data_IF_192487275334
#
_entry.id   IF_192487275334
#
_cell.length_a   1.000
_cell.length_b   1.000
_cell.length_c   1.000
_cell.angle_alpha   90.00
_cell.angle_beta   90.00
_cell.angle_gamma   90.00
#
_symmetry.space_group_name_H-M   'P 1'
#
loop_
_entity.id
_entity.type
_entity.pdbx_description
1 polymer ?
#
# COMPACT_ATOMS: atom_id res chain seq x y z
N UNK A 1 70.39 -16.39 -2.57
CA UNK A 1 70.63 -14.91 -2.56
C UNK A 1 69.54 -14.13 -2.72
N UNK A 2 69.41 -13.28 -1.86
CA UNK A 2 68.66 -12.06 -1.40
C UNK A 2 69.12 -10.75 -1.75
N UNK A 3 68.49 -10.30 -2.39
CA UNK A 3 69.23 -8.12 -2.22
C UNK A 3 68.11 -7.17 -1.72
N UNK A 4 69.05 -6.54 -0.74
CA UNK A 4 68.47 -5.64 -0.19
C UNK A 4 68.00 -4.47 -1.05
N UNK A 5 66.77 -3.67 -0.48
CA UNK A 5 67.11 -2.08 -0.43
C UNK A 5 65.65 -1.80 0.10
N UNK A 6 65.86 -0.89 1.44
CA UNK A 6 65.36 -0.02 2.17
C UNK A 6 65.45 1.20 1.41
N UNK A 7 64.52 1.82 1.63
CA UNK A 7 64.54 3.49 1.66
C UNK A 7 63.27 3.80 2.15
N UNK A 8 63.47 4.88 3.05
CA UNK A 8 62.50 5.76 4.30
C UNK A 8 62.30 7.12 3.76
N UNK A 9 60.71 7.70 4.01
CA UNK A 9 60.57 8.97 4.17
C UNK A 9 60.96 9.96 2.99
N UNK A 10 60.52 10.91 2.55
CA UNK A 10 59.99 12.03 3.12
C UNK A 10 59.08 12.62 2.79
N UNK A 11 57.76 12.63 3.42
CA UNK A 11 56.41 13.99 3.62
C UNK A 11 56.61 15.30 4.27
N UNK A 12 57.03 16.04 2.85
CA UNK A 12 57.13 17.39 3.49
C UNK A 12 56.26 18.35 2.32
N UNK A 13 55.66 19.12 2.47
CA UNK A 13 54.63 20.08 1.59
C UNK A 13 54.69 20.28 0.12
N UNK A 14 53.38 19.93 0.33
CA UNK A 14 52.54 20.21 -1.00
C UNK A 14 51.23 21.11 -0.49
N UNK A 15 50.96 22.24 -1.33
CA UNK A 15 49.68 22.84 -1.30
C UNK A 15 48.50 22.84 -1.37
N UNK A 16 47.28 22.90 -0.79
CA UNK A 16 45.93 22.75 -0.92
C UNK A 16 45.94 23.25 -1.76
N UNK A 17 46.04 22.98 -3.21
CA UNK A 17 45.44 23.59 -4.37
C UNK A 17 44.17 22.63 -5.13
N UNK A 18 44.28 21.10 -4.37
CA UNK A 18 43.56 20.28 -5.66
C UNK A 18 41.81 20.55 -4.89
N UNK A 19 41.48 21.06 -3.73
CA UNK A 19 39.71 21.32 -3.11
C UNK A 19 38.91 22.56 -4.12
N UNK A 20 40.07 23.11 -4.49
CA UNK A 20 39.19 24.67 -5.43
C UNK A 20 38.58 23.87 -6.82
N UNK A 21 39.70 23.54 -7.55
CA UNK A 21 39.29 23.03 -8.91
C UNK A 21 37.98 22.19 -9.13
N UNK A 22 37.87 20.89 -8.18
CA UNK A 22 36.67 19.90 -7.96
C UNK A 22 35.58 20.82 -7.22
N UNK A 23 35.35 21.91 -6.31
CA UNK A 23 34.01 22.52 -5.94
C UNK A 23 33.82 23.42 -7.17
N UNK A 24 34.98 24.55 -7.91
CA UNK A 24 34.49 25.39 -8.80
C UNK A 24 33.66 24.34 -9.94
N UNK A 25 33.59 23.15 -10.60
CA UNK A 25 33.78 22.58 -11.44
C UNK A 25 32.08 21.72 -10.82
N UNK A 26 32.26 21.30 -9.66
CA UNK A 26 30.25 21.11 -9.08
C UNK A 26 29.66 22.11 -9.00
N UNK A 27 30.22 23.29 -8.75
CA UNK A 27 29.40 24.30 -8.66
C UNK A 27 29.03 24.76 -10.20
N UNK A 28 29.47 24.66 -10.92
CA UNK A 28 29.08 25.27 -12.98
C UNK A 28 27.70 23.76 -13.32
N UNK A 29 28.43 22.62 -12.63
CA UNK A 29 27.31 21.67 -12.78
C UNK A 29 26.20 21.66 -12.31
N UNK A 30 25.93 22.34 -10.95
CA UNK A 30 24.87 23.03 -10.14
C UNK A 30 24.05 24.14 -10.84
N UNK A 31 24.81 25.13 -11.40
CA UNK A 31 24.44 26.15 -12.11
C UNK A 31 23.58 26.22 -13.42
N UNK A 32 24.45 25.55 -14.25
CA UNK A 32 23.95 24.84 -15.33
C UNK A 32 22.31 24.14 -15.03
N UNK A 33 22.24 23.22 -13.89
CA UNK A 33 21.04 22.51 -13.96
C UNK A 33 19.50 23.63 -13.66
N UNK A 34 20.41 24.18 -12.64
CA UNK A 34 19.37 25.39 -12.31
C UNK A 34 18.80 26.28 -13.34
N UNK A 35 19.60 26.56 -14.68
CA UNK A 35 19.02 27.18 -15.81
C UNK A 35 18.31 26.21 -16.34
N UNK A 36 18.75 25.30 -16.49
CA UNK A 36 17.76 23.65 -17.18
C UNK A 36 16.48 24.27 -16.84
N UNK A 37 16.33 23.97 -15.45
CA UNK A 37 15.27 23.64 -14.57
C UNK A 37 14.42 25.10 -14.34
N UNK A 38 14.91 26.09 -14.83
CA UNK A 38 14.57 27.53 -14.66
C UNK A 38 13.79 28.21 -15.95
N UNK A 39 14.76 27.52 -17.22
CA UNK A 39 14.33 27.90 -18.72
C UNK A 39 12.75 26.75 -18.88
N UNK A 40 12.82 25.47 -17.94
CA UNK A 40 11.73 24.42 -18.52
C UNK A 40 10.76 25.32 -17.75
N UNK A 41 10.96 25.35 -16.63
CA UNK A 41 9.62 26.30 -15.88
C UNK A 41 9.38 27.28 -16.44
N UNK A 42 9.95 28.38 -16.84
CA UNK A 42 9.09 29.15 -17.33
C UNK A 42 8.29 29.18 -18.84
N UNK A 43 9.02 28.29 -19.85
CA UNK A 43 8.62 27.80 -21.31
C UNK A 43 7.24 26.98 -20.69
N UNK A 44 6.89 26.00 -19.92
CA UNK A 44 5.84 25.23 -19.44
C UNK A 44 4.51 26.25 -18.82
N UNK A 45 5.43 27.33 -18.00
CA UNK A 45 3.99 28.56 -17.71
C UNK A 45 3.67 29.10 -18.38
N UNK A 46 4.72 29.58 -19.49
CA UNK A 46 3.68 30.48 -20.87
C UNK A 46 3.32 29.38 -21.54
N UNK A 47 3.36 28.33 -21.70
CA UNK A 47 2.69 27.32 -22.54
C UNK A 47 1.33 27.13 -21.86
N UNK A 48 1.12 26.85 -21.09
CA UNK A 48 -0.11 26.30 -20.19
C UNK A 48 -0.90 27.64 -19.65
N UNK A 49 -0.20 29.14 -19.96
CA UNK A 49 -1.15 30.31 -19.99
C UNK A 49 -0.98 31.00 -17.75
N UNK A 50 -0.27 30.01 -17.36
CA UNK A 50 -0.07 30.13 -15.77
C UNK A 50 0.26 31.87 -15.68
N UNK A 51 -0.19 32.25 -14.88
CA UNK A 51 0.30 34.16 -14.53
C UNK A 51 1.52 33.80 -14.31
N UNK A 52 2.45 34.68 -14.48
CA UNK A 52 4.01 34.57 -14.42
C UNK A 52 3.74 36.22 -13.73
N UNK A 53 5.13 36.66 -13.14
CA UNK A 53 4.99 37.95 -13.12
C UNK A 53 5.64 38.26 -14.89
N UNK A 54 5.83 38.99 -15.10
CA UNK A 54 6.69 40.02 -16.44
C UNK A 54 7.93 40.22 -15.88
N UNK A 55 8.18 40.91 -14.77
CA UNK A 55 9.15 41.08 -14.33
C UNK A 55 10.24 39.94 -13.86
N UNK A 56 10.15 38.45 -13.69
CA UNK A 56 10.81 37.26 -13.20
C UNK A 56 11.06 37.03 -14.80
N UNK A 57 10.34 37.03 -15.95
CA UNK A 57 10.70 36.10 -17.14
C UNK A 57 11.61 37.24 -17.23
N UNK A 58 11.68 38.53 -17.36
CA UNK A 58 12.55 39.31 -17.88
C UNK A 58 13.87 39.10 -16.94
N UNK A 59 14.11 39.23 -15.58
CA UNK A 59 15.38 38.86 -14.57
C UNK A 59 15.67 37.66 -15.11
N UNK A 60 15.07 36.66 -15.39
CA UNK A 60 15.45 35.39 -16.05
C UNK A 60 16.34 35.33 -17.05
N UNK A 61 15.69 36.21 -18.07
CA UNK A 61 16.15 36.26 -19.43
C UNK A 61 17.64 37.03 -19.26
N UNK A 62 17.74 37.93 -18.84
CA UNK A 62 18.99 38.85 -18.17
C UNK A 62 19.78 37.95 -17.59
N UNK A 63 19.52 37.26 -16.74
CA UNK A 63 20.56 36.21 -15.65
C UNK A 63 21.19 34.90 -16.51
N UNK A 64 20.38 34.53 -17.60
CA UNK A 64 20.38 33.29 -18.40
C UNK A 64 21.79 34.12 -19.61
N UNK A 65 21.56 34.65 -19.56
CA UNK A 65 21.95 35.85 -20.93
C UNK A 65 23.77 35.80 -20.11
N UNK A 66 23.78 37.02 -19.02
CA UNK A 66 24.75 36.98 -18.59
C UNK A 66 25.91 35.73 -17.99
N UNK A 67 24.70 34.43 -17.40
CA UNK A 67 25.72 33.20 -17.38
C UNK A 67 26.37 32.56 -18.27
N UNK A 68 25.41 32.60 -19.85
CA UNK A 68 25.83 32.32 -21.44
C UNK A 68 27.62 32.55 -21.33
N UNK A 69 27.37 34.12 -21.46
CA UNK A 69 28.60 34.88 -21.62
C UNK A 69 29.98 34.51 -20.24
N UNK A 70 29.58 34.63 -19.17
CA UNK A 70 30.42 34.14 -17.86
C UNK A 70 30.57 32.39 -18.25
N UNK A 71 30.28 31.53 -18.78
CA UNK A 71 30.26 30.26 -18.98
C UNK A 71 31.63 30.22 -20.37
N UNK A 72 30.93 31.21 -21.48
CA UNK A 72 32.25 31.24 -22.55
C UNK A 72 33.55 32.46 -22.62
N UNK A 73 33.27 33.23 -21.74
CA UNK A 73 34.70 33.98 -21.34
C UNK A 73 35.11 33.40 -19.92
N UNK A 74 35.66 32.35 -20.01
CA UNK A 74 36.20 31.71 -18.96
C UNK A 74 37.94 32.34 -18.35
N UNK A 75 37.77 33.72 -18.22
CA UNK A 75 38.61 34.25 -17.66
C UNK A 75 38.19 35.85 -16.79
N UNK A 76 38.69 35.59 -15.62
CA UNK A 76 38.43 36.69 -15.11
C UNK A 76 37.84 36.69 -13.81
N UNK A 77 37.89 35.81 -12.72
CA UNK A 77 38.19 36.27 -11.18
C UNK A 77 36.98 37.23 -11.05
N UNK A 78 35.56 37.04 -10.92
CA UNK A 78 34.93 37.91 -10.17
C UNK A 78 33.91 36.33 -9.75
N UNK A 79 34.01 35.67 -8.38
CA UNK A 79 34.01 34.34 -7.46
C UNK A 79 32.72 35.41 -6.69
N UNK A 80 32.76 36.80 -6.43
CA UNK A 80 31.31 37.62 -6.07
C UNK A 80 30.30 37.35 -6.61
N UNK A 81 30.12 38.49 -8.30
CA UNK A 81 29.34 38.56 -8.90
C UNK A 81 28.91 37.34 -9.52
N UNK A 82 30.12 35.75 -9.44
CA UNK A 82 28.93 34.42 -9.97
C UNK A 82 28.40 33.98 -8.86
N UNK A 83 28.29 34.40 -6.96
CA UNK A 83 27.76 33.94 -5.88
C UNK A 83 26.59 34.72 -6.11
N UNK A 84 26.45 36.21 -6.79
CA UNK A 84 24.99 36.93 -6.48
C UNK A 84 23.95 36.49 -7.47
N UNK A 85 25.02 36.28 -8.74
CA UNK A 85 24.09 35.59 -9.90
C UNK A 85 23.12 34.13 -9.41
N UNK A 86 23.99 33.09 -8.96
CA UNK A 86 23.70 32.24 -8.28
C UNK A 86 22.21 32.19 -7.52
N UNK A 87 22.67 32.91 -6.18
CA UNK A 87 21.85 33.16 -5.37
C UNK A 87 20.21 33.87 -6.11
N UNK A 88 20.65 34.50 -6.93
CA UNK A 88 19.08 35.17 -8.00
C UNK A 88 18.53 34.35 -8.12
N UNK A 89 19.31 33.15 -9.26
CA UNK A 89 18.79 32.31 -9.96
C UNK A 89 18.20 31.24 -8.99
N UNK A 90 18.57 31.32 -7.90
CA UNK A 90 18.11 30.53 -7.07
C UNK A 90 16.57 30.54 -6.38
N UNK A 91 16.74 31.84 -6.06
CA UNK A 91 15.35 32.76 -5.84
C UNK A 91 14.46 33.19 -6.81
N UNK A 92 14.79 32.85 -7.90
CA UNK A 92 13.72 32.91 -9.38
C UNK A 92 13.58 31.34 -9.62
N UNK A 93 14.01 30.70 -9.07
CA UNK A 93 13.68 29.02 -9.50
C UNK A 93 12.80 28.92 -8.16
N UNK A 94 12.99 29.44 -7.11
CA UNK A 94 11.76 28.74 -6.10
C UNK A 94 10.53 29.75 -6.15
N UNK A 95 10.46 30.69 -6.46
CA UNK A 95 9.61 31.85 -7.29
C UNK A 95 8.76 30.95 -8.52
N UNK A 96 9.79 30.07 -9.12
CA UNK A 96 8.74 29.49 -10.35
C UNK A 96 8.31 28.29 -10.13
N UNK A 97 8.78 27.62 -8.86
CA UNK A 97 8.65 26.70 -8.41
C UNK A 97 7.09 26.77 -7.71
N UNK A 98 7.04 27.66 -6.97
CA UNK A 98 5.63 28.31 -6.36
C UNK A 98 3.84 28.24 -7.24
N UNK A 99 4.97 29.25 -8.30
CA UNK A 99 3.61 29.67 -9.45
C UNK A 99 3.42 28.69 -10.77
N UNK A 100 4.02 27.62 -10.73
CA UNK A 100 3.81 26.41 -11.33
C UNK A 100 3.06 25.18 -10.48
N UNK A 101 2.95 25.20 -8.83
CA UNK A 101 2.66 23.86 -8.26
C UNK A 101 1.36 24.03 -8.90
N UNK A 102 0.73 22.68 -8.82
CA UNK A 102 1.04 21.78 -8.34
C UNK A 102 2.27 20.75 -9.19
N UNK A 103 2.92 21.09 -10.46
CA UNK A 103 4.01 20.68 -11.46
C UNK A 103 5.19 21.04 -10.55
N UNK A 104 6.08 19.84 -10.29
CA UNK A 104 7.19 19.80 -10.04
C UNK A 104 8.29 20.29 -11.28
N UNK A 105 9.26 21.12 -10.66
CA UNK A 105 10.82 21.34 -11.62
C UNK A 105 11.44 20.82 -12.07
N UNK A 106 11.81 19.35 -11.44
CA UNK A 106 12.54 18.10 -12.11
C UNK A 106 11.19 17.40 -13.01
N UNK A 107 9.99 17.34 -13.27
CA UNK A 107 8.87 16.81 -14.12
C UNK A 107 8.88 17.64 -15.14
N UNK A 108 9.19 18.74 -15.31
CA UNK A 108 8.80 19.58 -16.21
C UNK A 108 10.47 19.72 -16.99
N UNK A 109 11.44 19.89 -16.18
CA UNK A 109 12.32 19.81 -17.53
C UNK A 109 12.74 18.29 -17.98
N UNK A 110 12.31 17.24 -17.27
CA UNK A 110 12.40 15.34 -18.08
C UNK A 110 11.14 16.15 -19.20
N UNK A 111 9.72 16.23 -18.72
CA UNK A 111 9.19 16.22 -19.75
C UNK A 111 9.53 17.43 -21.29
N UNK A 112 10.14 18.70 -20.89
CA UNK A 112 10.44 19.49 -21.53
C UNK A 112 11.89 18.77 -22.61
N UNK A 113 12.42 17.81 -22.11
CA UNK A 113 13.46 16.95 -23.14
C UNK A 113 12.62 16.48 -24.00
N UNK A 114 12.12 15.18 -22.91
CA UNK A 114 11.29 14.33 -23.79
C UNK A 114 10.38 15.09 -24.79
N UNK A 115 9.57 16.36 -25.37
CA UNK A 115 9.50 16.77 -26.13
C UNK A 115 9.98 17.50 -27.26
N UNK A 116 11.25 17.70 -26.88
CA UNK A 116 11.73 17.87 -27.89
C UNK A 116 12.84 17.06 -28.51
N UNK A 117 12.87 15.91 -28.52
CA UNK A 117 13.10 14.29 -28.70
C UNK A 117 11.97 14.13 -29.41
N UNK A 118 12.03 14.79 -30.89
CA UNK A 118 11.08 14.65 -32.06
C UNK A 118 11.13 12.66 -32.34
N UNK A 119 10.44 12.16 -31.61
CA UNK A 119 10.26 10.59 -31.25
C UNK A 119 9.18 10.39 -32.86
N UNK A 120 9.33 9.72 -33.60
CA UNK A 120 8.44 8.90 -35.13
C UNK A 120 6.84 8.78 -34.67
N UNK A 121 6.95 8.48 -33.24
CA UNK A 121 5.83 8.18 -32.74
C UNK A 121 4.80 8.90 -31.80
N UNK A 122 5.63 10.54 -31.57
CA UNK A 122 4.87 11.53 -31.15
C UNK A 122 3.34 11.76 -31.15
N UNK A 123 2.64 11.01 -32.49
CA UNK A 123 1.02 11.15 -32.25
C UNK A 123 0.65 10.31 -31.18
N UNK A 124 1.31 9.54 -30.64
CA UNK A 124 0.44 8.83 -29.90
C UNK A 124 0.61 9.86 -27.89
N UNK A 125 1.14 10.69 -28.02
CA UNK A 125 1.47 10.90 -26.86
C UNK A 125 3.15 11.69 -26.22
N UNK A 126 3.23 12.93 -25.75
CA UNK A 126 4.89 13.09 -25.26
C UNK A 126 5.52 12.27 -24.61
N UNK A 127 4.68 11.71 -23.92
CA UNK A 127 5.48 10.61 -22.67
C UNK A 127 5.37 8.93 -22.94
N UNK A 128 7.42 8.43 -22.88
CA UNK A 128 7.34 7.54 -23.37
C UNK A 128 6.12 6.21 -22.64
N UNK A 129 5.97 6.31 -21.46
CA UNK A 129 5.24 5.67 -21.19
C UNK A 129 4.10 5.32 -21.72
N UNK A 130 3.00 6.42 -21.80
CA UNK A 130 1.43 6.16 -22.58
C UNK A 130 2.11 5.66 -23.62
N UNK A 131 2.79 5.67 -24.41
CA UNK A 131 2.69 5.01 -26.01
C UNK A 131 3.23 3.62 -25.39
N UNK A 132 3.58 3.14 -24.23
CA UNK A 132 4.71 1.98 -24.04
C UNK A 132 2.95 0.75 -23.58
N UNK A 133 2.09 1.97 -22.73
CA UNK A 133 1.07 1.40 -22.38
C UNK A 133 -0.06 1.32 -23.47
N UNK A 134 -0.11 2.03 -24.49
CA UNK A 134 -1.09 2.24 -25.53
C UNK A 134 -0.80 1.14 -26.50
N UNK A 135 0.20 0.42 -26.62
CA UNK A 135 0.72 -0.34 -26.83
C UNK A 135 0.82 -1.28 -26.88
N UNK A 136 0.87 -1.81 -25.08
CA UNK A 136 0.31 -2.96 -24.42
C UNK A 136 -1.16 -3.29 -24.34
N UNK A 137 -1.90 -2.40 -24.52
CA UNK A 137 -3.14 -2.61 -24.58
C UNK A 137 -3.76 -2.67 -25.92
N UNK A 138 -3.05 -2.32 -26.93
CA UNK A 138 -3.11 -2.35 -28.80
C UNK A 138 -3.10 -4.03 -28.81
N UNK A 139 -1.52 -4.51 -28.02
CA UNK A 139 -0.86 -5.76 -28.14
C UNK A 139 -2.06 -7.06 -27.74
N UNK A 140 -2.45 -6.60 -26.21
CA UNK A 140 -3.58 -7.41 -25.60
C UNK A 140 -4.94 -7.32 -26.80
N UNK A 141 -5.18 -6.35 -27.22
CA UNK A 141 -6.42 -6.21 -28.26
C UNK A 141 -6.36 -6.92 -29.63
N UNK A 142 -5.17 -7.29 -30.06
CA UNK A 142 -4.90 -8.19 -30.86
C UNK A 142 -4.99 -9.55 -30.26
N UNK A 143 -4.22 -9.47 -28.95
CA UNK A 143 -4.57 -11.13 -28.67
C UNK A 143 -5.67 -11.33 -28.57
N UNK A 144 -6.51 -10.18 -27.96
CA UNK A 144 -7.66 -11.22 -27.72
C UNK A 144 -8.68 -11.75 -29.15
N UNK A 145 -8.21 -10.66 -29.81
CA UNK A 145 -9.09 -10.91 -31.41
C UNK A 145 -8.71 -12.34 -31.85
N UNK A 146 -7.17 -12.57 -31.76
CA UNK A 146 -6.48 -13.49 -32.41
C UNK A 146 -7.28 -14.78 -31.69
N UNK A 147 -7.20 -14.78 -30.35
CA UNK A 147 -7.76 -15.83 -29.58
C UNK A 147 -8.94 -16.62 -29.66
N UNK A 148 -9.61 -15.35 -30.07
CA UNK A 148 -11.55 -15.51 -30.18
C UNK A 148 -11.63 -16.06 -31.66
N UNK A 149 -10.73 -15.67 -32.61
CA UNK A 149 -11.03 -16.98 -33.57
C UNK A 149 -10.39 -18.26 -33.51
N UNK A 150 -10.37 -18.21 -32.11
CA UNK A 150 -9.72 -20.00 -32.26
C UNK A 150 -10.88 -21.05 -31.84
N UNK A 151 -11.23 -22.01 -32.42
CA UNK A 151 -12.68 -22.73 -31.91
C UNK A 151 -12.63 -23.29 -30.83
N UNK A 152 -11.58 -23.43 -30.45
CA UNK A 152 -11.57 -24.13 -28.67
C UNK A 152 -12.16 -23.21 -27.74
N UNK A 153 -12.09 -21.89 -28.05
CA UNK A 153 -12.69 -20.52 -27.37
C UNK A 153 -14.30 -20.43 -27.28
N UNK A 154 -14.75 -20.94 -26.87
CA UNK A 154 -16.63 -21.42 -27.08
C UNK A 154 -17.12 -20.45 -25.42
N UNK A 155 -18.49 -20.44 -25.80
CA UNK A 155 -19.29 -19.57 -24.61
C UNK A 155 -19.04 -21.33 -23.64
N UNK A 156 -19.27 -22.20 -23.99
CA UNK A 156 -19.80 -23.56 -23.42
C UNK A 156 -18.26 -24.20 -22.71
N UNK A 157 -17.27 -23.55 -23.37
CA UNK A 157 -15.85 -23.91 -22.53
C UNK A 157 -15.14 -23.23 -21.83
N UNK A 158 -15.76 -21.61 -21.77
CA UNK A 158 -15.04 -20.41 -21.30
C UNK A 158 -15.88 -20.80 -19.68
N UNK A 159 -17.37 -21.37 -19.87
CA UNK A 159 -18.41 -21.32 -18.65
C UNK A 159 -18.09 -22.73 -17.88
N UNK A 160 -16.92 -23.78 -18.14
CA UNK A 160 -16.17 -25.05 -17.64
C UNK A 160 -15.10 -24.05 -16.83
N UNK A 161 -15.26 -23.71 -15.54
CA UNK A 161 -14.26 -23.49 -14.43
C UNK A 161 -12.62 -24.11 -15.16
N UNK A 162 -11.24 -24.04 -14.49
CA UNK A 162 -10.40 -24.12 -14.55
C UNK A 162 -10.39 -25.67 -14.01
N UNK A 163 -11.03 -26.14 -12.94
CA UNK A 163 -11.09 -27.81 -12.22
C UNK A 163 -11.35 -28.78 -13.44
N UNK A 164 -12.72 -28.21 -14.51
CA UNK A 164 -13.50 -29.20 -14.98
C UNK A 164 -12.92 -29.53 -16.08
N UNK A 165 -12.12 -28.67 -17.02
CA UNK A 165 -11.53 -28.43 -18.09
C UNK A 165 -10.30 -29.22 -18.37
N UNK A 166 -10.10 -30.21 -19.26
CA UNK A 166 -8.55 -30.72 -19.45
C UNK A 166 -7.86 -30.46 -20.68
N UNK A 167 -6.75 -30.75 -20.74
CA UNK A 167 -5.91 -30.55 -21.89
C UNK A 167 -5.76 -28.78 -22.55
N UNK A 168 -5.51 -29.15 -24.50
CA UNK A 168 -4.95 -27.43 -24.58
C UNK A 168 -5.92 -26.77 -24.31
N UNK A 169 -6.98 -27.19 -24.57
CA UNK A 169 -8.31 -26.02 -24.57
C UNK A 169 -8.53 -25.07 -22.95
N UNK A 170 -7.89 -26.08 -22.05
CA UNK A 170 -7.79 -24.77 -20.63
C UNK A 170 -7.11 -24.09 -20.80
N UNK A 171 -5.92 -23.62 -21.55
CA UNK A 171 -4.72 -23.14 -21.93
C UNK A 171 -5.09 -22.37 -22.81
N UNK A 172 -6.09 -22.57 -24.03
CA UNK A 172 -6.74 -21.57 -24.91
C UNK A 172 -7.79 -20.51 -24.00
N UNK A 173 -8.58 -20.85 -23.18
CA UNK A 173 -9.35 -20.58 -22.27
C UNK A 173 -8.74 -19.46 -21.28
N UNK A 174 -8.39 -19.67 -20.75
CA UNK A 174 -7.50 -19.37 -19.67
C UNK A 174 -6.51 -18.11 -20.47
N UNK A 175 -5.78 -18.24 -21.69
CA UNK A 175 -4.77 -17.19 -22.40
C UNK A 175 -6.12 -16.07 -23.07
N UNK A 176 -6.80 -16.52 -23.44
CA UNK A 176 -7.87 -15.43 -23.73
C UNK A 176 -8.68 -14.75 -22.42
N UNK A 177 -9.02 -15.30 -21.26
CA UNK A 177 -9.70 -14.72 -20.28
C UNK A 177 -8.14 -13.88 -19.61
N UNK A 178 -7.38 -14.39 -19.37
CA UNK A 178 -5.88 -13.82 -19.39
C UNK A 178 -5.60 -12.22 -20.37
N UNK A 179 -5.78 -12.30 -21.58
CA UNK A 179 -5.76 -11.07 -22.44
C UNK A 179 -7.02 -10.20 -22.17
N UNK A 180 -7.71 -10.76 -21.75
CA UNK A 180 -9.06 -9.75 -21.56
C UNK A 180 -9.06 -9.09 -20.03
N UNK A 181 -8.29 -9.66 -19.28
CA UNK A 181 -7.98 -9.08 -17.77
C UNK A 181 -6.57 -8.12 -18.06
N UNK A 182 -5.89 -7.94 -19.05
CA UNK A 182 -4.79 -7.44 -20.02
C UNK A 182 -5.05 -6.54 -20.17
N UNK A 183 -6.12 -6.52 -21.02
CA UNK A 183 -7.08 -5.15 -21.70
C UNK A 183 -7.49 -4.11 -20.40
N UNK A 184 -8.06 -4.81 -19.41
CA UNK A 184 -9.32 -3.66 -18.20
C UNK A 184 -7.71 -3.52 -17.55
N UNK A 185 -6.74 -3.99 -17.47
CA UNK A 185 -5.41 -3.61 -16.87
C UNK A 185 -4.42 -2.02 -17.23
N UNK A 186 -4.42 -2.92 -18.61
CA UNK A 186 -4.19 -1.44 -19.98
C UNK A 186 -4.84 -0.74 -19.72
N UNK A 187 -6.27 -0.52 -19.93
CA UNK A 187 -7.26 0.45 -19.98
C UNK A 187 -7.18 1.65 -18.12
N UNK A 188 -7.10 0.93 -17.13
CA UNK A 188 -7.11 1.40 -15.94
C UNK A 188 -5.79 2.21 -15.93
N UNK A 189 -4.41 1.54 -16.11
CA UNK A 189 -3.10 2.41 -16.45
C UNK A 189 -3.31 3.51 -17.14
N UNK A 190 -3.72 3.58 -18.28
CA UNK A 190 -3.32 4.08 -19.57
C UNK A 190 -4.22 5.48 -18.99
N UNK A 191 -5.29 5.03 -18.23
CA UNK A 191 -6.50 6.15 -17.48
C UNK A 191 -5.93 6.94 -16.93
N UNK A 192 -5.61 6.03 -16.09
CA UNK A 192 -4.54 6.84 -14.96
C UNK A 192 -3.40 7.69 -15.28
N UNK A 193 -2.80 7.16 -16.18
CA UNK A 193 -1.54 7.96 -16.75
C UNK A 193 -1.77 9.13 -17.21
N UNK A 194 -2.81 9.04 -18.08
CA UNK A 194 -3.37 10.52 -19.44
C UNK A 194 -3.56 11.30 -18.20
N UNK A 195 -4.59 10.98 -16.39
CA UNK A 195 -4.97 12.06 -15.79
C UNK A 195 -3.44 12.71 -15.33
N UNK A 196 -2.51 11.78 -14.92
CA UNK A 196 -1.01 12.16 -14.44
C UNK A 196 -0.23 13.20 -15.37
N UNK A 197 -0.35 12.66 -16.62
CA UNK A 197 -0.03 13.28 -17.85
C UNK A 197 -1.14 14.96 -17.82
N UNK A 198 -2.21 15.09 -17.71
CA UNK A 198 -2.94 16.21 -18.10
C UNK A 198 -3.15 16.79 -17.04
N UNK A 199 -2.83 16.32 -16.04
CA UNK A 199 -1.98 17.40 -14.41
C UNK A 199 -0.78 18.07 -14.26
N UNK A 200 0.16 17.46 -15.41
CA UNK A 200 1.36 17.43 -15.39
C UNK A 200 2.30 17.92 -13.99
N UNK A 201 2.17 16.64 -13.19
CA UNK A 201 2.64 15.84 -12.19
C UNK A 201 3.21 14.46 -12.26
N UNK A 202 3.47 14.15 -13.66
CA UNK A 202 4.18 13.09 -13.94
C UNK A 202 5.77 13.03 -13.88
N UNK A 203 6.03 11.71 -12.76
CA UNK A 203 7.10 11.75 -12.65
C UNK A 203 7.60 10.42 -12.85
N UNK A 204 8.86 10.57 -13.91
CA UNK A 204 9.26 9.17 -14.50
C UNK A 204 9.98 8.14 -13.37
N UNK A 205 10.28 8.35 -12.19
CA UNK A 205 10.41 8.07 -11.30
C UNK A 205 9.52 6.68 -10.93
N UNK A 206 8.33 6.86 -11.18
CA UNK A 206 7.19 5.96 -10.86
C UNK A 206 7.11 5.00 -12.45
N UNK A 207 7.79 4.88 -13.67
CA UNK A 207 6.98 3.90 -14.29
C UNK A 207 7.22 2.51 -14.11
N UNK A 208 8.23 2.10 -13.48
CA UNK A 208 8.09 0.63 -12.68
C UNK A 208 6.93 0.23 -12.07
N UNK A 209 6.31 1.39 -11.37
CA UNK A 209 5.08 1.24 -10.37
C UNK A 209 4.05 0.97 -11.51
N UNK A 210 3.97 1.55 -12.76
CA UNK A 210 2.91 1.72 -13.41
C UNK A 210 2.75 0.43 -14.12
N UNK A 211 4.23 -0.39 -14.44
CA UNK A 211 4.22 -1.86 -14.60
C UNK A 211 3.67 -2.80 -13.73
N UNK A 212 4.07 -2.47 -12.45
CA UNK A 212 3.64 -3.32 -11.45
C UNK A 212 1.76 -3.65 -11.56
N UNK A 213 1.32 -2.11 -11.14
CA UNK A 213 -0.03 -1.84 -11.37
C UNK A 213 -0.33 -2.59 -12.53
N UNK A 214 -0.32 -2.74 -13.90
CA UNK A 214 -0.52 -3.51 -14.44
C UNK A 214 -0.63 -4.79 -14.63
N UNK A 215 0.55 -5.56 -14.31
CA UNK A 215 0.14 -6.90 -13.77
C UNK A 215 -0.45 -7.43 -12.17
N UNK A 216 -0.70 -6.12 -11.54
CA UNK A 216 -1.42 -6.61 -10.58
C UNK A 216 -3.04 -6.82 -10.78
N UNK A 217 -3.69 -6.11 -11.90
CA UNK A 217 -4.67 -5.83 -12.91
C UNK A 217 -5.02 -6.97 -13.40
N UNK A 218 -3.67 -7.55 -14.17
CA UNK A 218 -3.80 -8.82 -14.89
C UNK A 218 -4.15 -10.17 -13.86
N UNK A 219 -3.68 -10.02 -12.75
CA UNK A 219 -4.15 -11.29 -11.57
C UNK A 219 -5.30 -11.04 -11.17
N UNK A 220 -5.94 -9.87 -10.43
CA UNK A 220 -7.28 -9.46 -9.71
C UNK A 220 -8.16 -9.71 -11.04
N UNK A 221 -8.05 -9.47 -12.35
CA UNK A 221 -9.05 -9.53 -13.65
C UNK A 221 -9.44 -11.38 -13.30
N UNK A 222 -8.34 -12.18 -13.43
CA UNK A 222 -7.79 -14.10 -13.63
C UNK A 222 -8.65 -14.26 -11.86
N UNK A 223 -8.05 -13.67 -10.78
CA UNK A 223 -8.61 -14.20 -9.75
C UNK A 223 -10.69 -14.16 -9.54
N UNK A 224 -10.71 -12.38 -10.05
CA UNK A 224 -12.16 -12.58 -10.10
C UNK A 224 -13.04 -13.33 -10.89
N UNK A 225 -12.59 -14.20 -12.68
CA UNK A 225 -13.50 -14.98 -12.97
C UNK A 225 -13.46 -16.01 -12.48
N UNK A 226 -12.28 -16.68 -11.99
CA UNK A 226 -12.20 -18.18 -11.23
C UNK A 226 -13.02 -18.08 -9.64
N UNK A 227 -13.09 -17.28 -8.89
CA UNK A 227 -13.33 -17.25 -7.52
C UNK A 227 -14.89 -16.74 -7.66
N UNK A 228 -15.20 -16.28 -8.73
CA UNK A 228 -16.92 -16.13 -8.75
C UNK A 228 -17.65 -17.34 -8.57
N UNK A 229 -19.07 -17.43 -8.01
CA UNK A 229 -19.64 -19.17 -8.63
C UNK A 229 -20.27 -19.28 -9.73
N UNK A 230 -20.24 -20.21 -10.16
CA UNK A 230 -21.08 -20.24 -11.86
C UNK A 230 -22.75 -19.67 -11.79
N UNK A 231 -23.34 -19.88 -10.46
CA UNK A 231 -24.93 -19.71 -10.25
C UNK A 231 -24.87 -18.41 -10.38
N UNK A 232 -23.86 -17.52 -10.28
CA UNK A 232 -23.94 -16.14 -10.85
C UNK A 232 -24.89 -15.50 -11.83
N UNK A 233 -23.77 -16.64 -12.79
CA UNK A 233 -24.23 -16.28 -14.32
C UNK A 233 -25.53 -17.00 -15.25
N UNK A 234 -26.24 -17.48 -13.85
CA UNK A 234 -27.51 -18.24 -14.91
C UNK A 234 -28.70 -16.89 -14.83
N UNK A 235 -28.48 -16.13 -14.20
CA UNK A 235 -29.90 -15.41 -14.14
C UNK A 235 -29.55 -14.53 -15.01
N UNK A 236 -29.81 -14.49 -16.86
CA UNK A 236 -30.11 -13.82 -18.23
C UNK A 236 -29.43 -13.89 -19.19
N UNK A 237 -29.48 -13.12 -20.11
CA UNK A 237 -28.78 -13.11 -21.33
C UNK A 237 -27.66 -12.68 -21.13
N UNK A 238 -26.76 -12.51 -19.90
CA UNK A 238 -25.43 -11.85 -20.06
C UNK A 238 -24.20 -13.50 -19.92
N UNK A 239 -24.91 -14.32 -20.02
CA UNK A 239 -24.10 -16.14 -20.16
C UNK A 239 -22.73 -16.01 -20.88
N UNK A 240 -23.33 -15.13 -22.21
CA UNK A 240 -21.78 -15.17 -22.94
C UNK A 240 -21.20 -14.40 -23.40
N UNK A 241 -21.45 -13.11 -22.11
CA UNK A 241 -20.11 -12.23 -21.89
C UNK A 241 -19.40 -12.04 -20.89
N UNK A 242 -20.33 -12.87 -19.34
CA UNK A 242 -19.93 -12.77 -18.55
C UNK A 242 -18.53 -12.76 -18.02
N UNK A 243 -18.13 -13.73 -18.41
CA UNK A 243 -16.70 -13.94 -17.58
C UNK A 243 -15.46 -13.42 -18.26
N UNK A 244 -15.40 -12.75 -19.86
CA UNK A 244 -15.00 -12.45 -20.03
C UNK A 244 -14.40 -10.70 -19.73
N UNK A 245 -15.97 -10.36 -19.48
CA UNK A 245 -16.28 -9.05 -19.23
C UNK A 245 -16.13 -8.58 -17.61
N UNK A 246 -16.22 -9.91 -16.77
CA UNK A 246 -15.47 -9.87 -15.41
C UNK A 246 -14.06 -9.93 -15.47
N UNK A 247 -13.45 -10.53 -16.22
CA UNK A 247 -12.12 -10.13 -16.18
C UNK A 247 -11.60 -8.69 -16.51
N UNK A 248 -11.90 -8.20 -17.77
CA UNK A 248 -11.77 -7.01 -18.15
C UNK A 248 -12.28 -6.02 -16.77
N UNK A 249 -13.33 -5.83 -16.14
CA UNK A 249 -13.48 -5.49 -14.98
C UNK A 249 -12.92 -5.59 -13.66
N UNK A 250 -12.19 -6.71 -13.64
CA UNK A 250 -11.38 -6.53 -12.34
C UNK A 250 -10.01 -6.59 -12.72
N UNK A 251 -9.49 -6.37 -14.17
CA UNK A 251 -8.53 -6.00 -14.77
C UNK A 251 -8.77 -4.39 -14.60
N UNK A 252 -9.67 -3.88 -14.81
CA UNK A 252 -9.66 -2.51 -14.51
C UNK A 252 -9.54 -2.01 -13.34
N UNK A 253 -10.21 -2.62 -12.59
CA UNK A 253 -10.41 -2.52 -11.17
C UNK A 253 -10.05 -3.43 -10.07
N UNK A 254 -8.59 -3.50 -10.19
CA UNK A 254 -7.65 -4.15 -9.08
C UNK A 254 -7.94 -3.77 -7.79
N UNK A 255 -8.16 -2.71 -7.44
CA UNK A 255 -8.86 -2.19 -6.20
C UNK A 255 -9.73 -2.48 -5.80
N UNK A 256 -10.63 -2.47 -6.55
CA UNK A 256 -12.37 -3.21 -5.82
C UNK A 256 -12.02 -4.65 -5.48
N UNK A 257 -11.25 -5.07 -6.74
CA UNK A 257 -10.90 -6.68 -6.50
C UNK A 257 -10.68 -6.94 -5.43
N UNK A 258 -9.10 -6.41 -5.29
CA UNK A 258 -8.56 -6.44 -3.79
C UNK A 258 -9.37 -6.58 -2.15
N UNK A 259 -10.38 -5.40 -2.28
CA UNK A 259 -10.75 -4.93 -1.25
C UNK A 259 -12.15 -6.25 -1.11
N UNK A 260 -12.59 -6.67 -2.42
CA UNK A 260 -13.79 -7.71 -2.20
C UNK A 260 -13.16 -9.26 -1.32
N UNK A 261 -11.75 -9.63 -2.17
CA UNK A 261 -11.41 -10.31 -1.37
C UNK A 261 -11.09 -10.19 -0.14
N UNK A 262 -10.41 -9.22 0.52
CA UNK A 262 -10.24 -8.61 1.51
C UNK A 262 -11.77 -9.08 2.82
N UNK A 263 -12.47 -8.53 2.28
CA UNK A 263 -13.97 -8.91 2.79
C UNK A 263 -14.07 -9.99 2.91
N UNK A 264 -14.45 -10.56 1.88
CA UNK A 264 -14.80 -12.15 2.24
C UNK A 264 -13.64 -12.88 2.98
N UNK A 265 -12.40 -12.85 3.43
CA UNK A 265 -11.34 -13.28 4.13
C UNK A 265 -11.64 -12.58 5.66
N UNK A 266 -12.25 -10.98 5.51
CA UNK A 266 -12.51 -11.08 6.66
C UNK A 266 -14.02 -11.56 7.18
N UNK A 267 -15.05 -11.77 6.37
CA UNK A 267 -16.17 -12.62 6.42
C UNK A 267 -16.11 -13.63 6.97
N UNK A 268 -14.93 -14.95 6.14
CA UNK A 268 -14.79 -15.81 6.64
C UNK A 268 -13.88 -16.05 8.12
N UNK A 269 -13.28 -14.85 8.62
CA UNK A 269 -12.67 -14.74 9.74
C UNK A 269 -13.40 -14.63 10.92
N UNK A 270 -14.56 -13.59 10.72
CA UNK A 270 -15.57 -13.55 11.58
C UNK A 270 -16.22 -13.98 11.91
N UNK A 271 -16.42 -15.52 10.68
CA UNK A 271 -17.29 -16.70 10.52
C UNK A 271 -16.83 -17.66 11.93
N UNK A 272 -15.74 -17.75 11.63
CA UNK A 272 -14.76 -18.34 12.34
C UNK A 272 -14.26 -17.95 13.48
N UNK A 273 -13.75 -17.25 13.84
CA UNK A 273 -13.89 -16.75 14.90
C UNK A 273 -15.40 -16.33 15.73
N UNK A 274 -16.65 -15.61 15.25
CA UNK A 274 -17.25 -15.84 15.94
C UNK A 274 -18.42 -16.84 16.47
N UNK A 275 -17.48 -18.21 16.02
CA UNK A 275 -18.59 -19.55 16.54
C UNK A 275 -17.39 -19.44 17.81
N UNK A 276 -16.20 -19.42 17.85
CA UNK A 276 -15.48 -19.27 19.13
C UNK A 276 -15.44 -18.64 20.01
N UNK A 277 -15.57 -17.23 19.43
CA UNK A 277 -15.80 -15.83 20.98
C UNK A 277 -17.25 -16.29 21.36
N UNK A 278 -18.47 -16.23 20.40
CA UNK A 278 -19.64 -16.88 21.03
C UNK A 278 -19.42 -18.07 21.92
N UNK A 279 -18.79 -19.01 21.52
CA UNK A 279 -18.94 -20.27 22.58
C UNK A 279 -18.67 -19.60 23.72
N UNK A 280 -17.11 -19.03 23.75
CA UNK A 280 -17.03 -18.38 25.01
C UNK A 280 -17.29 -17.92 26.05
N UNK A 281 -18.24 -16.42 25.28
CA UNK A 281 -18.75 -15.68 26.23
C UNK A 281 -20.03 -16.82 26.34
N UNK A 282 -20.92 -17.38 25.74
CA UNK A 282 -21.62 -18.39 26.76
C UNK A 282 -21.32 -19.12 27.72
N UNK A 283 -20.18 -20.15 27.86
CA UNK A 283 -19.21 -20.54 28.95
C UNK A 283 -18.76 -18.98 30.07
N UNK A 284 -18.11 -18.44 29.90
CA UNK A 284 -18.61 -16.90 30.64
C UNK A 284 -19.44 -16.32 31.39
N UNK A 285 -20.68 -16.44 30.65
CA UNK A 285 -21.73 -15.77 30.98
C UNK A 285 -22.76 -17.22 32.03
N UNK A 286 -22.75 -18.07 31.53
CA UNK A 286 -22.60 -19.60 32.40
C UNK A 286 -22.35 -19.41 33.85
N UNK A 287 -21.01 -19.54 33.37
CA UNK A 287 -20.30 -19.46 35.12
C UNK A 287 -20.07 -18.38 36.13
N UNK A 288 -20.69 -17.10 34.57
CA UNK A 288 -21.08 -16.01 36.30
C UNK A 288 -22.56 -16.21 36.82
N UNK A 289 -23.63 -16.34 36.01
CA UNK A 289 -24.74 -16.85 36.33
C UNK A 289 -24.79 -17.98 37.55
N UNK A 290 -23.95 -19.31 37.58
CA UNK A 290 -23.94 -20.19 38.51
C UNK A 290 -23.04 -19.62 39.30
N UNK A 291 -22.27 -18.57 39.41
CA UNK A 291 -21.50 -18.08 40.75
C UNK A 291 -22.43 -16.99 41.42
N UNK A 292 -23.74 -16.04 40.82
CA UNK A 292 -24.51 -15.32 41.27
C UNK A 292 -25.42 -16.33 41.53
N UNK A 293 -25.75 -17.59 41.25
CA UNK A 293 -26.54 -18.97 42.17
C UNK A 293 -26.44 -18.85 43.27
N UNK A 294 -25.07 -19.46 43.36
CA UNK A 294 -24.36 -20.21 44.42
C UNK A 294 -24.29 -19.19 45.52
N UNK A 295 -24.19 -17.45 45.06
CA UNK A 295 -23.95 -16.94 46.77
C UNK A 295 -25.65 -16.58 46.96
N UNK A 296 -26.83 -16.58 46.22
CA UNK A 296 -28.52 -16.53 46.87
C UNK A 296 -28.50 -17.72 47.50
N UNK A 297 -28.19 -18.40 47.10
CA UNK A 297 -28.09 -19.95 48.02
C UNK A 297 -27.56 -19.71 49.30
N UNK A 298 -25.91 -19.52 49.54
CA UNK A 298 -25.54 -19.33 50.53
C UNK A 298 -25.87 -18.09 51.80
N UNK A 299 -26.33 -16.77 51.16
CA UNK A 299 -27.05 -16.32 52.05
C UNK A 299 -28.14 -16.54 52.15
N UNK A 300 -29.52 -16.87 51.39
CA UNK A 300 -30.34 -17.50 51.82
C UNK A 300 -30.19 -18.93 53.07
N UNK A 301 -29.09 -19.42 53.08
CA UNK A 301 -28.75 -20.51 54.30
C UNK A 301 -27.98 -20.15 55.34
N UNK A 302 -27.32 -18.81 55.17
CA UNK A 302 -27.10 -18.37 56.51
C UNK A 302 -28.34 -17.62 57.37
N UNK A 303 -29.66 -16.67 56.62
CA UNK A 303 -30.34 -16.40 56.91
C UNK A 303 -31.49 -17.18 57.95
N UNK A 304 -31.24 -18.27 57.55
CA UNK A 304 -31.97 -19.33 58.14
C UNK A 304 -31.49 -19.96 59.61
N UNK A 305 -30.22 -20.27 59.22
CA UNK A 305 -28.84 -20.30 60.40
C UNK A 305 -29.10 -19.62 61.73
N UNK A 306 -29.27 -18.24 61.26
CA UNK A 306 -29.04 -17.11 62.40
C UNK A 306 -30.74 -16.65 62.46
N UNK A 307 -31.56 -17.09 61.88
CA UNK A 307 -33.00 -17.08 62.39
C UNK A 307 -33.38 -18.36 63.94
N UNK A 308 -32.98 -19.58 63.01
CA UNK A 308 -32.96 -20.67 64.35
C UNK A 308 -32.15 -20.32 65.55
N UNK A 309 -30.69 -19.56 65.00
CA UNK A 309 -30.20 -19.21 66.49
C UNK A 309 -30.86 -18.15 67.05
N UNK A 310 -31.64 -17.09 66.83
CA UNK A 310 -32.38 -16.63 67.42
C UNK A 310 -33.92 -17.58 68.50
N UNK A 311 -34.74 -18.05 67.38
CA UNK A 311 -35.64 -19.01 67.99
C UNK A 311 -35.04 -19.76 69.23
N UNK A 312 -33.62 -20.08 69.10
CA UNK A 312 -33.23 -20.82 70.40
C UNK A 312 -32.68 -20.23 71.73
N UNK A 313 -32.36 -19.33 70.94
CA UNK A 313 -32.25 -17.95 71.89
C UNK A 313 -33.85 -17.87 72.99
N UNK A 314 -34.65 -17.11 72.18
CA UNK A 314 -36.13 -17.16 72.87
C UNK A 314 -36.34 -18.16 73.60
N UNK A 315 -36.41 -19.65 73.26
CA UNK A 315 -36.80 -20.60 73.95
C UNK A 315 -35.61 -20.65 75.17
N UNK A 316 -34.77 -20.18 75.46
CA UNK A 316 -34.56 -19.78 76.95
C UNK A 316 -33.25 -21.06 77.42
N UNK A 317 -32.50 -21.46 76.55
CA UNK A 317 -31.31 -21.83 76.29
C UNK A 317 -30.31 -21.66 77.61
N UNK A 318 -29.40 -22.80 78.20
CA UNK A 318 -28.49 -22.48 79.18
C UNK A 318 -27.39 -21.20 78.60
N UNK A 319 -26.61 -20.20 78.88
CA UNK A 319 -25.60 -19.27 78.14
C UNK A 319 -24.67 -20.21 77.91
N UNK A 320 -24.25 -21.28 78.58
CA UNK A 320 -23.20 -22.23 77.36
C UNK A 320 -23.17 -22.91 76.10
N UNK A 321 -24.81 -23.55 75.84
CA UNK A 321 -24.98 -24.04 74.77
C UNK A 321 -24.84 -23.07 73.64
N UNK A 322 -25.12 -22.08 73.68
CA UNK A 322 -25.11 -21.06 73.02
C UNK A 322 -23.77 -20.57 72.87
N UNK A 323 -23.05 -20.39 73.42
CA UNK A 323 -21.65 -20.24 73.33
C UNK A 323 -20.77 -20.85 71.98
N UNK A 324 -21.03 -22.47 72.48
CA UNK A 324 -20.59 -23.68 71.75
C UNK A 324 -21.17 -24.12 70.17
N UNK A 325 -22.57 -23.32 69.88
CA UNK A 325 -23.24 -23.27 68.76
C UNK A 325 -22.47 -22.55 67.71
N UNK A 326 -22.25 -20.81 68.54
CA UNK A 326 -21.54 -19.64 68.04
C UNK A 326 -20.42 -20.08 67.35
N UNK A 327 -19.40 -20.78 68.56
CA UNK A 327 -18.27 -21.72 67.66
C UNK A 327 -17.90 -22.58 66.82
N UNK A 328 -19.33 -23.53 66.61
CA UNK A 328 -19.31 -24.29 65.54
C UNK A 328 -20.07 -23.11 64.56
N UNK A 329 -20.28 -22.40 64.81
CA UNK A 329 -20.87 -21.05 63.15
C UNK A 329 -19.60 -20.86 62.79
N UNK A 330 -18.90 -20.37 63.86
CA UNK A 330 -17.91 -19.49 63.26
C UNK A 330 -16.85 -20.27 62.92
N UNK A 331 -16.41 -21.30 63.59
CA UNK A 331 -15.92 -22.93 62.29
C UNK A 331 -16.11 -22.96 61.02
N UNK A 332 -17.63 -22.88 60.88
CA UNK A 332 -18.23 -23.50 59.56
C UNK A 332 -17.64 -22.49 58.55
N UNK A 333 -18.26 -20.98 59.01
CA UNK A 333 -17.97 -19.73 58.24
C UNK A 333 -16.28 -20.07 57.76
N UNK A 334 -15.37 -19.88 58.58
CA UNK A 334 -13.86 -20.20 58.46
C UNK A 334 -13.21 -21.38 57.18
N UNK A 335 -14.10 -22.04 57.60
CA UNK A 335 -13.73 -23.56 56.43
C UNK A 335 -14.85 -23.54 54.95
N UNK A 336 -15.70 -22.53 54.92
CA UNK A 336 -16.40 -22.22 53.65
C UNK A 336 -15.55 -21.32 52.87
N UNK A 337 -14.83 -20.23 53.93
CA UNK A 337 -14.09 -18.98 52.87
C UNK A 337 -12.45 -19.93 52.86
N UNK A 338 -12.59 -21.44 53.09
CA UNK A 338 -11.37 -21.42 52.55
C UNK A 338 -11.21 -21.96 51.38
N UNK A 339 -10.55 -21.48 50.02
CA UNK A 339 -10.73 -22.31 48.79
C UNK A 339 -10.29 -23.77 48.69
N UNK A 340 -10.95 -24.44 48.20
CA UNK A 340 -10.61 -25.97 48.15
C UNK A 340 -8.98 -25.85 47.13
N UNK A 341 -8.07 -25.89 47.76
CA UNK A 341 -6.84 -25.93 47.30
C UNK A 341 -6.61 -27.28 47.40
N UNK A 342 -7.05 -28.50 46.72
CA UNK A 342 -7.15 -29.52 46.79
C UNK A 342 -7.15 -30.68 45.51
N UNK A 343 -7.09 -29.86 44.56
CA UNK A 343 -7.21 -31.14 43.38
C UNK A 343 -5.75 -31.60 42.92
N UNK A 344 -5.23 -32.52 44.27
CA UNK A 344 -4.37 -33.60 44.43
C UNK A 344 -4.66 -34.37 43.34
N UNK A 345 -3.97 -33.98 41.91
CA UNK A 345 -3.79 -35.32 40.87
C UNK A 345 -3.20 -36.17 41.26
N UNK A 346 -3.54 -37.51 42.09
CA UNK A 346 -2.75 -38.32 42.75
C UNK A 346 -3.15 -40.01 42.74
N UNK A 347 -3.50 -40.35 40.80
CA UNK A 347 -2.71 -41.78 41.12
C UNK A 347 -4.05 -43.09 41.29
N UNK A 348 -4.49 -43.56 39.94
CA UNK A 348 -4.49 -44.52 40.18
C UNK A 348 -5.80 -45.80 39.86
N UNK A 349 -6.28 -46.48 38.81
CA UNK A 349 -5.98 -47.61 38.67
C UNK A 349 -7.67 -47.89 38.11
N UNK A 350 -8.27 -48.87 37.43
CA UNK A 350 -9.59 -49.91 37.39
C UNK A 350 -10.26 -48.98 36.37
N UNK A 351 -10.27 -49.75 34.77
CA UNK A 351 -10.31 -50.95 34.49
C UNK A 351 -11.30 -51.48 33.47
N UNK A 352 -11.29 -51.35 32.27
CA UNK A 352 -11.94 -52.39 31.02
C UNK A 352 -11.38 -51.71 30.12
#
# INVERSE_FOLDING_TARGET
>A
MRTHRSWSRTKADAPPEADGANTAASTRDLIGQLQIECNAMARYALQHGIAVAPDLIAQLSVLMVAASRAAAEAAVDDASSARGASYALAAIHRRLAVAIAPATPQAVTLLDGELRVRSRFAWLGPVPLIRALTLSAATFLVAVIATSLSPEVSVANIDQGFLDSHGTRLLWNALFLLFCAGLGASFATLFQAHRYVANSTYDPKYDASYGARLILGVIAGLILVELLPPHLYDGGSTRSFGKPALAMLGGFSATAVHRLLHRLVETLETLVRGDTAAAAQATFEAHRAHAATERVQWQSELAADLLRLQQSLETGMPADAVKQRLAEFTRAMLSADAPRTGRQDGANAIGE
#
